data_IF_121590393099
#
_entry.id   IF_121590393099
#
_cell.length_a   1.000
_cell.length_b   1.000
_cell.length_c   1.000
_cell.angle_alpha   90.00
_cell.angle_beta   90.00
_cell.angle_gamma   90.00
#
_symmetry.space_group_name_H-M   'P 1'
#
loop_
_entity.id
_entity.type
_entity.pdbx_description
1 polymer ?
#
# COMPACT_ATOMS: atom_id res chain seq x y z
N UNK A 1 -8.16 75.31 -10.56
CA UNK A 1 -7.08 73.96 -10.41
C UNK A 1 -8.68 73.22 -9.76
N UNK A 2 -9.27 72.64 -10.53
CA UNK A 2 -10.61 72.05 -10.16
C UNK A 2 -9.61 70.71 -9.25
N UNK A 3 -10.50 70.72 -8.10
CA UNK A 3 -10.50 69.36 -6.91
C UNK A 3 -11.18 68.55 -7.58
N UNK A 4 -11.05 67.37 -8.35
CA UNK A 4 -12.35 66.51 -7.65
C UNK A 4 -12.37 65.75 -6.83
N UNK A 5 -13.36 66.56 -6.42
CA UNK A 5 -13.57 65.34 -4.45
C UNK A 5 -14.73 64.44 -5.02
N UNK A 6 -14.02 63.24 -5.11
CA UNK A 6 -15.24 62.14 -4.90
C UNK A 6 -16.85 62.71 -4.04
N UNK A 7 -18.19 62.03 -4.58
CA UNK A 7 -18.77 62.44 -3.83
C UNK A 7 -19.50 61.16 -3.10
N UNK A 8 -20.15 60.93 -2.09
CA UNK A 8 -19.84 60.00 -1.06
C UNK A 8 -20.55 58.76 -1.61
N UNK A 9 -21.25 59.02 -2.70
CA UNK A 9 -22.32 57.86 -3.38
C UNK A 9 -21.16 57.21 -4.37
N UNK A 10 -20.66 57.87 -4.92
CA UNK A 10 -19.12 57.39 -5.56
C UNK A 10 -18.27 56.35 -4.92
N UNK A 11 -17.85 56.70 -3.62
CA UNK A 11 -16.78 56.14 -2.87
C UNK A 11 -17.67 54.96 -2.37
N UNK A 12 -18.98 54.68 -2.22
CA UNK A 12 -19.86 53.77 -1.58
C UNK A 12 -19.71 52.66 -2.82
N UNK A 13 -19.83 52.69 -3.91
CA UNK A 13 -19.70 52.32 -5.32
C UNK A 13 -18.79 51.27 -5.23
N UNK A 14 -17.67 52.20 -4.94
CA UNK A 14 -15.93 51.17 -5.32
C UNK A 14 -15.58 50.38 -4.31
N UNK A 15 -16.11 50.80 -3.09
CA UNK A 15 -15.91 50.23 -1.66
C UNK A 15 -17.16 48.73 -1.95
N UNK A 16 -17.94 48.91 -2.79
CA UNK A 16 -18.83 47.75 -2.79
C UNK A 16 -18.55 46.52 -4.34
N UNK A 17 -17.59 47.55 -5.08
CA UNK A 17 -17.21 46.68 -6.58
C UNK A 17 -15.99 46.10 -5.74
N UNK A 18 -14.80 46.68 -4.97
CA UNK A 18 -13.52 46.13 -4.40
C UNK A 18 -14.53 44.82 -3.49
N UNK A 19 -15.35 44.99 -2.69
CA UNK A 19 -15.98 43.77 -1.68
C UNK A 19 -16.28 42.69 -2.58
N UNK A 20 -17.09 43.03 -4.08
CA UNK A 20 -17.39 41.96 -4.52
C UNK A 20 -16.04 41.50 -5.48
N UNK A 21 -15.39 41.88 -5.80
CA UNK A 21 -13.75 41.32 -6.39
C UNK A 21 -12.94 40.45 -5.21
N UNK A 22 -13.16 41.36 -3.99
CA UNK A 22 -12.35 40.32 -3.03
C UNK A 22 -13.16 39.40 -2.99
N UNK A 23 -14.32 38.89 -2.63
CA UNK A 23 -14.90 37.94 -2.32
C UNK A 23 -14.49 36.45 -3.35
N UNK A 24 -14.37 37.23 -4.79
CA UNK A 24 -13.99 36.24 -5.87
C UNK A 24 -12.94 35.68 -6.15
N UNK A 25 -11.64 36.64 -5.63
CA UNK A 25 -10.36 36.81 -5.98
C UNK A 25 -9.78 36.11 -4.98
N UNK A 26 -9.92 36.16 -3.40
CA UNK A 26 -9.33 35.47 -2.35
C UNK A 26 -9.19 33.73 -2.36
N UNK A 27 -10.64 33.10 -3.05
CA UNK A 27 -10.89 32.12 -2.84
C UNK A 27 -10.07 31.53 -3.88
N UNK A 28 -9.95 31.65 -5.09
CA UNK A 28 -9.28 31.51 -6.54
C UNK A 28 -8.01 31.71 -6.32
N UNK A 29 -7.13 33.05 -5.87
CA UNK A 29 -6.28 32.84 -5.62
C UNK A 29 -5.53 32.05 -4.54
N UNK A 30 -6.28 31.53 -3.57
CA UNK A 30 -5.87 30.65 -2.19
C UNK A 30 -6.33 28.82 -3.35
N UNK A 31 -7.09 29.02 -3.98
CA UNK A 31 -7.29 27.85 -4.93
C UNK A 31 -5.61 27.56 -5.95
N UNK A 32 -5.37 28.66 -6.49
CA UNK A 32 -4.39 28.63 -7.73
C UNK A 32 -3.03 28.46 -6.46
N UNK A 33 -2.80 29.03 -4.97
CA UNK A 33 -1.38 28.92 -4.37
C UNK A 33 -1.80 27.52 -4.19
N UNK A 34 -2.94 26.91 -3.75
CA UNK A 34 -2.35 25.38 -3.37
C UNK A 34 -2.24 24.09 -4.58
N UNK A 35 -3.14 24.51 -5.69
CA UNK A 35 -2.60 23.65 -6.37
C UNK A 35 -1.06 23.85 -6.92
N UNK A 36 -0.09 25.15 -7.03
CA UNK A 36 0.91 25.30 -7.17
C UNK A 36 1.63 24.73 -5.97
N UNK A 37 1.21 24.66 -4.72
CA UNK A 37 2.12 23.69 -3.49
C UNK A 37 2.29 22.33 -3.76
N UNK A 38 1.09 21.79 -4.59
CA UNK A 38 0.78 20.98 -4.71
C UNK A 38 2.14 20.11 -5.88
N UNK A 39 1.92 21.15 -7.12
CA UNK A 39 3.17 20.81 -7.85
C UNK A 39 4.01 20.63 -7.41
N UNK A 40 4.91 21.71 -6.90
CA UNK A 40 5.82 21.43 -6.36
C UNK A 40 5.94 20.61 -5.67
N UNK A 41 5.43 19.86 -4.58
CA UNK A 41 5.40 18.85 -4.06
C UNK A 41 5.65 17.40 -4.49
N UNK A 42 5.09 17.59 -5.89
CA UNK A 42 5.23 16.26 -7.15
C UNK A 42 6.59 16.29 -7.76
N UNK A 43 6.92 17.62 -7.58
CA UNK A 43 8.39 17.60 -8.34
C UNK A 43 9.27 17.51 -7.57
N UNK A 44 9.35 18.04 -5.99
CA UNK A 44 9.96 16.94 -5.17
C UNK A 44 10.26 15.76 -4.84
N UNK A 45 8.83 15.13 -4.84
CA UNK A 45 9.16 13.51 -5.16
C UNK A 45 9.74 12.85 -6.35
N UNK A 46 9.61 13.31 -7.66
CA UNK A 46 10.23 13.39 -8.63
C UNK A 46 11.37 13.30 -8.36
N UNK A 47 12.04 14.43 -7.86
CA UNK A 47 13.70 14.86 -7.93
C UNK A 47 14.39 13.44 -6.49
N UNK A 48 13.37 13.46 -5.44
CA UNK A 48 13.50 12.29 -4.62
C UNK A 48 13.66 11.20 -5.30
N UNK A 49 13.07 10.87 -6.66
CA UNK A 49 13.09 9.41 -7.06
C UNK A 49 13.93 9.29 -8.26
N UNK A 50 14.43 10.46 -8.48
CA UNK A 50 15.46 10.61 -9.47
C UNK A 50 16.82 9.93 -8.72
N UNK A 51 17.35 10.95 -7.62
CA UNK A 51 18.21 10.64 -6.41
C UNK A 51 18.40 9.33 -6.27
N UNK A 52 17.15 8.41 -6.07
CA UNK A 52 17.03 6.75 -5.87
C UNK A 52 17.66 6.14 -7.35
N UNK A 53 17.23 6.93 -8.47
CA UNK A 53 17.82 5.69 -10.12
C UNK A 53 19.10 6.36 -9.69
N UNK A 54 19.48 7.38 -9.77
CA UNK A 54 21.11 8.09 -9.46
C UNK A 54 21.39 6.75 -8.42
N UNK A 55 21.37 7.00 -7.23
CA UNK A 55 21.87 5.75 -6.69
C UNK A 55 21.69 4.26 -6.90
N UNK A 56 20.77 3.72 -7.80
CA UNK A 56 20.62 2.40 -8.08
C UNK A 56 21.73 2.21 -9.68
N UNK A 57 22.03 3.11 -10.25
CA UNK A 57 23.12 3.73 -10.86
C UNK A 57 24.46 2.77 -10.57
N UNK A 58 24.83 3.45 -9.73
CA UNK A 58 25.95 3.27 -8.46
C UNK A 58 26.13 1.91 -7.71
N UNK A 59 25.12 1.67 -7.87
CA UNK A 59 24.71 0.09 -6.59
C UNK A 59 24.03 -0.99 -7.53
N UNK A 60 24.16 -1.26 -8.43
CA UNK A 60 24.02 -2.06 -9.27
C UNK A 60 23.61 -3.85 -8.82
N UNK A 61 25.02 -3.37 -8.18
CA UNK A 61 25.13 -5.13 -7.43
C UNK A 61 24.22 -5.51 -6.54
N UNK A 62 23.17 -4.17 -6.07
CA UNK A 62 22.20 -4.85 -4.76
C UNK A 62 20.78 -4.13 -5.59
N UNK A 63 21.12 -4.25 -6.47
CA UNK A 63 19.27 -3.90 -7.14
C UNK A 63 18.88 -5.18 -7.31
N UNK A 64 17.31 -5.36 -7.56
CA UNK A 64 16.79 -6.63 -7.27
C UNK A 64 17.05 -7.12 -8.94
N UNK A 65 16.71 -8.83 -8.85
CA UNK A 65 17.47 -9.14 -9.81
C UNK A 65 15.94 -10.15 -10.51
N UNK A 66 15.27 -10.28 -9.84
CA UNK A 66 13.89 -11.25 -10.11
C UNK A 66 12.46 -9.97 -10.87
N UNK A 67 11.90 -10.30 -11.41
CA UNK A 67 10.82 -9.44 -11.93
C UNK A 67 9.56 -8.92 -10.93
N UNK A 68 9.38 -7.98 -10.71
CA UNK A 68 8.50 -7.82 -9.31
C UNK A 68 9.33 -7.59 -8.36
N UNK A 69 10.32 -8.10 -7.66
CA UNK A 69 11.12 -8.20 -6.52
C UNK A 69 11.43 -6.57 -6.83
N UNK A 70 11.20 -6.07 -5.02
CA UNK A 70 10.89 -4.63 -4.81
C UNK A 70 12.83 -4.41 -3.79
N UNK A 71 13.13 -3.39 -3.78
CA UNK A 71 13.87 -2.72 -2.94
C UNK A 71 13.68 -1.45 -2.17
N UNK A 72 14.31 -1.19 -0.91
CA UNK A 72 13.91 -0.35 -0.36
C UNK A 72 14.63 0.21 0.13
N UNK A 73 14.56 1.66 -0.04
CA UNK A 73 15.90 2.90 0.46
C UNK A 73 14.80 4.03 1.32
N UNK A 74 15.61 4.56 2.47
CA UNK A 74 15.17 5.69 3.06
C UNK A 74 15.46 6.96 2.36
N UNK A 75 14.96 8.37 2.70
CA UNK A 75 15.25 9.65 1.95
C UNK A 75 16.64 9.96 2.70
N UNK A 76 16.85 9.60 3.61
CA UNK A 76 18.35 9.76 4.61
C UNK A 76 19.68 8.98 3.63
N UNK A 77 19.28 8.33 3.74
CA UNK A 77 20.26 7.45 2.82
C UNK A 77 21.12 7.98 1.25
N UNK A 78 19.81 8.34 0.71
CA UNK A 78 19.59 9.37 -0.50
C UNK A 78 20.54 10.47 -0.45
N UNK A 79 20.05 11.27 1.13
CA UNK A 79 20.65 12.37 1.53
C UNK A 79 22.58 12.19 1.90
N UNK A 80 22.70 11.24 2.65
CA UNK A 80 24.09 10.95 3.01
C UNK A 80 24.79 10.91 2.03
N UNK A 81 23.83 10.10 0.73
CA UNK A 81 25.22 9.33 -0.12
C UNK A 81 25.53 10.54 -1.26
N UNK A 82 24.83 11.72 -1.24
CA UNK A 82 24.78 13.44 -2.17
C UNK A 82 23.92 12.66 -3.46
N UNK A 83 22.62 12.30 -3.01
CA UNK A 83 22.28 11.94 -3.96
C UNK A 83 21.15 12.69 -4.29
N UNK A 84 20.48 13.36 -3.42
CA UNK A 84 19.56 14.44 -2.88
C UNK A 84 19.98 15.55 -2.33
N UNK A 85 19.21 16.68 -2.34
CA UNK A 85 19.52 18.07 -1.65
C UNK A 85 19.01 17.57 -0.01
N UNK A 86 19.70 17.79 1.18
CA UNK A 86 19.77 17.86 2.43
C UNK A 86 18.53 18.43 2.70
N UNK A 87 18.33 19.56 2.07
CA UNK A 87 17.12 20.41 2.73
C UNK A 87 15.93 20.75 2.22
N UNK A 88 15.35 19.51 1.58
CA UNK A 88 14.15 19.23 0.84
C UNK A 88 13.08 19.43 1.79
N UNK A 89 11.82 20.27 1.43
CA UNK A 89 10.92 20.76 2.31
C UNK A 89 9.80 20.33 1.81
N UNK A 90 8.75 19.81 2.64
CA UNK A 90 7.00 19.88 1.70
C UNK A 90 6.73 21.18 1.53
N UNK A 91 6.70 21.76 -0.05
CA UNK A 91 6.08 22.87 -0.32
C UNK A 91 4.35 23.39 0.15
N UNK A 92 3.75 22.30 0.82
CA UNK A 92 2.27 22.30 1.44
C UNK A 92 2.86 23.06 2.82
N UNK A 93 3.75 22.04 3.51
CA UNK A 93 3.75 22.10 5.08
C UNK A 93 4.81 22.96 5.60
N UNK A 94 6.01 23.55 4.72
CA UNK A 94 7.20 23.94 5.06
C UNK A 94 8.17 23.50 5.92
N UNK A 95 7.75 22.27 6.25
CA UNK A 95 8.47 21.48 6.74
C UNK A 95 9.90 20.28 6.01
N UNK A 96 10.99 20.05 6.89
CA UNK A 96 11.45 18.90 6.07
C UNK A 96 10.72 17.51 5.84
N UNK A 97 10.85 16.91 4.52
CA UNK A 97 10.80 15.29 4.82
C UNK A 97 11.35 14.57 5.26
N UNK A 98 11.10 13.54 5.84
CA UNK A 98 11.48 12.58 6.99
C UNK A 98 12.85 12.27 6.44
N UNK A 99 13.78 12.02 6.74
CA UNK A 99 14.93 11.01 6.43
C UNK A 99 14.57 9.50 6.63
N UNK A 100 13.52 8.83 7.34
CA UNK A 100 12.88 7.69 7.46
C UNK A 100 11.86 7.30 6.22
N UNK A 101 11.85 8.92 5.27
CA UNK A 101 10.57 8.52 4.48
C UNK A 101 11.32 7.57 3.51
N UNK A 102 10.52 6.23 2.81
CA UNK A 102 11.25 5.54 1.94
C UNK A 102 10.72 5.35 0.55
N UNK A 103 11.75 4.95 -0.33
CA UNK A 103 11.51 5.31 -1.58
C UNK A 103 11.82 3.56 -2.01
N UNK A 104 10.92 2.83 -2.94
CA UNK A 104 10.81 1.76 -3.46
C UNK A 104 11.57 1.92 -4.83
N UNK A 105 12.15 0.66 -5.12
CA UNK A 105 12.96 0.33 -6.39
C UNK A 105 12.67 -1.17 -6.78
N UNK A 106 11.67 -0.79 -7.71
CA UNK A 106 10.82 -2.66 -8.27
C UNK A 106 11.63 -2.96 -9.36
N UNK A 107 11.97 -3.71 -9.69
CA UNK A 107 12.09 -4.58 -10.92
C UNK A 107 11.03 -5.05 -11.73
N UNK A 108 11.30 -4.19 -12.99
CA UNK A 108 9.82 -3.85 -14.38
C UNK A 108 10.15 -4.35 -15.34
N UNK A 109 10.67 -5.71 -16.07
CA UNK A 109 11.12 -6.40 -16.98
C UNK A 109 12.60 -6.19 -17.00
N UNK A 110 13.04 -5.54 -18.32
CA UNK A 110 14.40 -5.17 -18.07
C UNK A 110 14.67 -3.60 -17.37
N UNK A 111 13.85 -3.28 -16.49
CA UNK A 111 13.93 -1.38 -16.48
C UNK A 111 13.49 -1.80 -14.79
N UNK A 112 13.81 -0.70 -14.16
CA UNK A 112 13.44 -0.63 -12.84
C UNK A 112 12.26 0.73 -12.54
N UNK A 113 11.12 0.70 -11.98
CA UNK A 113 10.31 1.86 -11.49
C UNK A 113 11.03 2.26 -10.14
N UNK A 114 10.69 3.18 -9.90
CA UNK A 114 11.38 3.99 -8.84
C UNK A 114 10.48 4.85 -8.14
N UNK A 115 9.93 4.97 -7.06
CA UNK A 115 8.62 5.33 -6.34
C UNK A 115 8.87 5.84 -4.92
N UNK A 116 8.74 6.89 -4.65
CA UNK A 116 8.64 7.46 -3.30
C UNK A 116 7.29 7.17 -2.78
N UNK A 117 6.94 6.32 -1.40
CA UNK A 117 6.20 5.75 -1.06
C UNK A 117 5.71 6.96 0.28
N UNK A 118 4.54 8.11 -0.40
CA UNK A 118 4.01 9.03 0.87
C UNK A 118 3.84 8.26 2.07
N UNK A 119 4.39 9.47 3.12
CA UNK A 119 3.56 9.01 4.62
C UNK A 119 4.26 8.17 5.39
N UNK A 120 5.18 7.31 4.65
CA UNK A 120 5.79 6.25 5.18
C UNK A 120 6.99 7.08 6.18
N UNK A 121 7.56 8.24 5.89
CA UNK A 121 8.76 8.90 7.14
C UNK A 121 7.79 9.76 8.66
N UNK A 122 8.54 9.55 9.30
CA UNK A 122 7.95 10.04 10.80
C UNK A 122 8.69 11.80 10.89
N UNK A 123 9.17 11.97 12.08
CA UNK A 123 9.85 13.26 11.98
C UNK A 123 11.43 13.22 12.25
N UNK A 124 11.95 12.25 11.98
CA UNK A 124 13.50 12.16 11.76
C UNK A 124 13.83 13.04 11.11
N UNK A 125 14.48 14.23 11.10
CA UNK A 125 15.27 15.17 10.23
C UNK A 125 16.67 15.35 10.60
N UNK A 126 16.94 14.99 11.39
CA UNK A 126 18.87 14.95 11.71
C UNK A 126 19.46 13.98 10.69
N UNK A 127 20.66 14.61 10.25
CA UNK A 127 21.43 14.21 9.38
C UNK A 127 22.29 13.26 10.01
N UNK A 128 22.97 11.95 10.49
CA UNK A 128 24.59 12.01 11.25
C UNK A 128 25.10 11.27 10.66
N UNK A 129 26.52 12.11 9.62
CA UNK A 129 26.95 10.76 8.94
C UNK A 129 27.90 9.82 9.33
N UNK A 130 28.04 9.94 10.23
CA UNK A 130 28.98 8.11 11.20
C UNK A 130 27.64 7.75 11.43
N UNK A 131 26.34 7.17 11.21
CA UNK A 131 25.57 6.12 11.25
C UNK A 131 25.65 5.38 10.40
N UNK A 132 25.21 3.61 10.93
CA UNK A 132 25.42 2.99 10.10
C UNK A 132 24.06 3.15 8.66
N UNK A 133 24.15 3.21 7.80
CA UNK A 133 23.12 2.68 6.72
C UNK A 133 22.47 1.33 6.62
N UNK A 134 20.86 1.22 6.17
CA UNK A 134 20.66 0.24 6.06
C UNK A 134 19.58 0.20 4.98
N UNK A 135 19.40 -0.90 4.58
CA UNK A 135 18.41 -0.41 2.87
C UNK A 135 18.11 -2.03 2.91
N UNK A 136 16.59 -2.22 3.14
CA UNK A 136 15.49 -2.93 3.09
C UNK A 136 15.86 -4.44 1.63
N UNK A 137 15.88 -5.19 1.71
CA UNK A 137 15.64 -6.46 0.28
C UNK A 137 14.37 -6.44 0.63
N UNK A 138 13.07 -6.37 -0.37
CA UNK A 138 12.17 -6.08 -0.81
C UNK A 138 11.50 -4.99 -0.36
N UNK A 139 9.86 -5.23 -0.09
CA UNK A 139 8.89 -4.02 -0.02
C UNK A 139 8.98 -3.27 1.60
N UNK A 140 8.53 -2.49 2.26
CA UNK A 140 9.08 -1.86 3.33
C UNK A 140 7.57 -2.48 4.07
N UNK A 141 6.25 -2.86 2.90
CA UNK A 141 5.22 -3.30 3.17
C UNK A 141 4.62 -4.57 2.42
N UNK A 142 4.81 -5.61 3.30
CA UNK A 142 4.10 -6.80 2.60
C UNK A 142 2.66 -7.49 3.17
N UNK A 143 2.18 -7.81 1.72
CA UNK A 143 1.50 -8.77 2.43
C UNK A 143 1.61 -10.25 2.53
N UNK A 144 0.85 -11.15 3.70
CA UNK A 144 1.38 -12.45 3.55
C UNK A 144 -0.18 -13.25 3.89
N UNK A 145 -0.51 -14.17 3.23
CA UNK A 145 -1.59 -15.11 2.82
C UNK A 145 -1.71 -15.73 4.13
N UNK A 146 -3.05 -15.67 4.73
CA UNK A 146 -3.16 -16.29 5.80
C UNK A 146 -2.78 -18.12 5.75
N UNK A 147 -2.12 -18.58 6.49
CA UNK A 147 -1.40 -19.99 6.61
C UNK A 147 0.10 -20.29 5.72
N UNK A 148 0.38 -19.15 4.81
CA UNK A 148 1.46 -19.30 4.04
C UNK A 148 3.09 -18.71 5.00
N UNK A 149 3.85 -19.50 4.59
CA UNK A 149 5.00 -19.06 5.32
C UNK A 149 5.85 -18.16 4.96
N UNK A 150 6.02 -17.76 6.27
CA UNK A 150 6.69 -16.27 6.08
C UNK A 150 8.02 -15.83 5.73
N UNK A 151 9.29 -15.76 4.87
CA UNK A 151 10.29 -15.66 4.65
C UNK A 151 11.33 -14.56 4.81
N UNK A 152 11.67 -14.41 5.59
CA UNK A 152 12.61 -12.87 6.13
C UNK A 152 13.23 -12.83 5.13
N UNK A 153 13.45 -11.52 4.31
CA UNK A 153 14.30 -11.51 3.64
C UNK A 153 15.54 -10.66 4.11
N UNK A 154 15.74 -9.97 4.90
CA UNK A 154 16.82 -9.29 6.08
C UNK A 154 16.84 -7.85 5.08
N UNK A 155 18.26 -7.36 5.17
CA UNK A 155 18.58 -5.84 5.04
C UNK A 155 20.11 -6.26 4.64
N UNK A 156 20.16 -5.36 4.32
CA UNK A 156 21.90 -4.84 3.43
C UNK A 156 22.65 -3.84 4.53
N UNK A 157 23.12 -3.92 5.90
CA UNK A 157 23.40 -2.70 6.13
C UNK A 157 24.74 -2.72 6.40
N UNK A 158 25.72 -1.13 6.04
CA UNK A 158 26.99 -0.98 5.49
C UNK A 158 27.17 0.39 6.83
N UNK A 159 28.79 0.44 6.83
CA UNK A 159 29.29 1.56 7.55
C UNK A 159 29.49 2.39 6.98
N UNK A 160 29.67 3.73 7.56
CA UNK A 160 29.77 5.04 6.98
C UNK A 160 31.57 5.32 5.28
N UNK A 161 32.25 3.96 5.79
CA UNK A 161 33.10 3.70 4.57
C UNK A 161 32.52 2.56 3.70
N UNK A 162 31.26 2.08 3.34
CA UNK A 162 30.53 1.36 2.60
C UNK A 162 30.98 -0.29 3.08
N UNK A 163 31.92 -0.85 3.97
CA UNK A 163 31.77 -2.00 4.27
C UNK A 163 30.59 -3.22 5.07
N UNK A 164 30.36 -3.51 4.72
CA UNK A 164 28.87 -4.65 5.14
C UNK A 164 29.19 -4.80 6.50
N UNK A 165 28.09 -4.14 7.46
CA UNK A 165 28.27 -5.17 8.58
C UNK A 165 27.05 -6.32 9.35
N UNK A 166 27.41 -7.08 9.21
CA UNK A 166 27.06 -8.69 9.48
C UNK A 166 25.98 -8.72 10.38
N UNK A 167 25.93 -8.20 11.58
CA UNK A 167 25.51 -8.58 12.83
C UNK A 167 24.61 -7.21 12.66
N UNK A 168 23.17 -7.62 11.89
CA UNK A 168 22.12 -6.68 12.10
C UNK A 168 21.10 -7.55 13.12
N UNK A 169 20.87 -6.54 14.21
CA UNK A 169 19.61 -7.05 15.16
C UNK A 169 18.37 -6.81 14.89
N UNK A 170 17.71 -7.94 14.69
CA UNK A 170 15.91 -7.85 14.32
C UNK A 170 14.91 -7.94 15.12
N UNK A 171 14.39 -7.03 15.24
CA UNK A 171 12.90 -6.82 16.78
C UNK A 171 11.99 -7.09 16.15
N UNK A 172 11.26 -8.51 15.81
CA UNK A 172 9.59 -8.40 15.69
C UNK A 172 8.67 -8.04 16.86
N UNK A 173 7.44 -7.29 16.18
CA UNK A 173 6.51 -6.83 17.30
C UNK A 173 5.47 -6.81 16.39
N UNK A 174 4.20 -7.21 17.30
CA UNK A 174 3.08 -6.82 17.09
C UNK A 174 2.26 -6.52 17.99
N UNK A 175 1.39 -5.33 17.59
CA UNK A 175 0.54 -4.27 18.90
C UNK A 175 1.80 -3.65 20.07
N UNK A 176 2.93 -3.59 19.56
CA UNK A 176 4.04 -3.17 19.92
C UNK A 176 4.68 -3.63 21.31
N UNK A 177 4.43 -5.36 21.10
CA UNK A 177 5.20 -5.95 22.04
C UNK A 177 5.39 -7.12 21.28
N UNK A 178 6.76 -7.22 21.93
CA UNK A 178 7.98 -8.08 21.08
C UNK A 178 7.52 -9.66 21.09
N UNK A 179 8.05 -10.15 19.93
CA UNK A 179 7.52 -11.21 19.60
C UNK A 179 8.28 -12.18 19.18
N UNK A 180 8.22 -13.68 18.94
CA UNK A 180 9.56 -14.22 18.38
C UNK A 180 9.99 -14.58 17.10
N UNK A 181 8.46 -14.82 16.36
CA UNK A 181 8.13 -14.99 15.07
C UNK A 181 6.97 -14.30 14.81
N UNK A 182 6.62 -14.33 13.65
CA UNK A 182 5.44 -14.29 12.74
C UNK A 182 4.54 -15.06 12.81
N UNK A 183 3.24 -15.02 13.60
CA UNK A 183 2.11 -16.31 13.03
C UNK A 183 1.40 -15.89 12.48
N UNK A 184 1.37 -16.71 11.17
CA UNK A 184 0.24 -16.46 9.81
C UNK A 184 -1.12 -16.67 9.98
N UNK A 185 -1.26 -17.31 11.04
CA UNK A 185 -2.73 -17.99 11.61
C UNK A 185 -3.46 -17.15 11.87
N UNK A 186 -2.86 -15.37 11.81
CA UNK A 186 -4.01 -14.99 12.53
C UNK A 186 -3.73 -13.40 11.46
N UNK A 187 -5.30 -13.00 11.66
CA UNK A 187 -5.40 -11.68 10.29
C UNK A 187 -4.56 -10.57 11.45
N UNK A 188 -3.34 -10.29 11.41
CA UNK A 188 -2.95 -9.50 11.88
C UNK A 188 -1.65 -8.62 11.13
N UNK A 189 -1.17 -7.41 11.65
CA UNK A 189 0.41 -6.76 11.68
C UNK A 189 1.27 -6.88 12.37
N UNK A 190 2.61 -6.77 11.78
CA UNK A 190 3.51 -7.07 12.35
C UNK A 190 4.51 -6.05 11.90
N UNK A 191 5.48 -5.60 12.80
CA UNK A 191 6.52 -4.50 12.23
C UNK A 191 7.93 -5.12 12.95
N UNK A 192 8.63 -5.20 11.74
CA UNK A 192 10.15 -6.30 12.13
C UNK A 192 10.95 -4.43 11.94
N UNK A 193 11.77 -4.57 12.90
CA UNK A 193 12.61 -3.59 13.03
C UNK A 193 14.16 -3.99 12.92
N UNK A 194 14.89 -3.30 12.05
CA UNK A 194 16.32 -3.96 11.62
C UNK A 194 16.94 -2.70 12.18
N UNK A 195 17.94 -2.99 13.02
CA UNK A 195 19.29 -2.17 14.32
C UNK A 195 20.57 -2.91 13.41
N UNK A 196 21.21 -1.83 12.87
CA UNK A 196 22.56 -1.60 12.53
C UNK A 196 23.17 -1.12 13.61
N UNK A 197 24.39 -1.47 13.82
CA UNK A 197 25.08 -1.06 15.28
C UNK A 197 26.68 -0.78 14.48
N UNK A 198 27.06 0.62 14.50
CA UNK A 198 28.38 1.09 14.11
C UNK A 198 29.16 1.85 15.62
N UNK A 199 30.22 1.79 15.70
CA UNK A 199 30.99 2.66 16.69
C UNK A 199 29.93 3.09 17.81
N UNK A 200 28.70 2.41 18.06
CA UNK A 200 27.89 2.89 19.18
C UNK A 200 27.09 3.62 18.65
N UNK A 201 26.84 3.96 17.40
CA UNK A 201 25.74 4.67 16.90
C UNK A 201 24.76 3.79 15.83
N UNK A 202 23.30 3.57 16.25
CA UNK A 202 22.29 2.68 15.38
C UNK A 202 21.90 3.45 14.52
N UNK A 203 21.20 2.66 13.63
CA UNK A 203 20.84 3.04 12.45
C UNK A 203 19.43 2.23 12.03
N UNK A 204 18.03 2.69 12.40
CA UNK A 204 16.82 1.39 11.98
C UNK A 204 16.21 1.95 11.07
N UNK A 205 15.35 0.61 10.46
CA UNK A 205 14.78 0.69 9.29
C UNK A 205 13.12 -0.63 9.66
N UNK A 206 12.17 0.12 9.28
CA UNK A 206 11.12 -0.73 9.74
C UNK A 206 10.24 -1.62 8.55
N UNK A 207 10.33 -3.39 8.40
CA UNK A 207 9.27 -3.55 7.52
C UNK A 207 7.83 -3.97 8.51
N UNK A 208 6.67 -3.64 7.49
CA UNK A 208 5.56 -3.90 8.00
C UNK A 208 4.95 -5.06 7.17
N UNK A 209 4.72 -6.25 8.14
CA UNK A 209 4.21 -7.20 7.67
C UNK A 209 2.73 -7.33 8.01
N UNK A 210 1.38 -7.47 7.11
CA UNK A 210 0.39 -7.79 7.41
C UNK A 210 -0.44 -9.28 6.69
N UNK A 211 -0.63 -9.78 7.71
CA UNK A 211 -1.50 -11.47 7.43
C UNK A 211 -2.62 -10.92 6.87
N UNK A 212 -3.31 -11.29 5.41
CA UNK A 212 -4.42 -11.23 5.17
C UNK A 212 -5.22 -12.37 4.28
N UNK A 213 -6.00 -12.71 4.56
CA UNK A 213 -6.51 -13.50 3.48
C UNK A 213 -7.28 -12.90 1.99
N UNK A 214 -6.54 -13.08 0.87
CA UNK A 214 -7.21 -12.59 -0.27
C UNK A 214 -7.72 -13.27 -1.08
N UNK A 215 -7.24 -15.29 -0.83
CA UNK A 215 -7.71 -16.43 -1.90
C UNK A 215 -9.45 -16.63 -1.56
N UNK A 216 -9.65 -16.65 -2.60
CA UNK A 216 -11.25 -17.23 -3.12
C UNK A 216 -11.60 -18.40 -2.52
N UNK A 217 -12.57 -19.14 -1.68
CA UNK A 217 -13.26 -20.34 -1.34
C UNK A 217 -12.89 -21.19 -2.38
N UNK A 218 -12.64 -22.72 -2.24
CA UNK A 218 -12.77 -23.33 -3.44
C UNK A 218 -14.09 -24.19 -3.19
N UNK A 219 -15.24 -23.96 -4.25
CA UNK A 219 -16.71 -24.32 -4.10
C UNK A 219 -16.65 -25.91 -5.07
N UNK A 220 -16.82 -26.79 -4.61
CA UNK A 220 -17.28 -28.09 -5.10
C UNK A 220 -18.86 -28.43 -5.79
N UNK A 221 -19.56 -28.03 -6.47
CA UNK A 221 -21.20 -28.58 -7.15
C UNK A 221 -20.71 -29.66 -7.75
N UNK A 222 -21.68 -30.51 -7.34
CA UNK A 222 -22.12 -31.48 -8.77
C UNK A 222 -22.31 -31.43 -10.17
N UNK A 223 -22.43 -32.10 -10.84
CA UNK A 223 -22.27 -31.74 -12.17
C UNK A 223 -23.93 -31.36 -12.51
N UNK A 224 -24.47 -30.80 -13.48
CA UNK A 224 -26.23 -30.72 -14.47
C UNK A 224 -26.81 -32.29 -14.27
N UNK A 225 -28.49 -32.15 -13.86
CA UNK A 225 -29.10 -33.65 -13.71
C UNK A 225 -29.89 -33.74 -14.42
N UNK A 226 -30.57 -34.31 -14.91
CA UNK A 226 -32.02 -34.46 -15.07
C UNK A 226 -32.86 -35.08 -13.88
N UNK A 227 -33.91 -34.46 -13.71
CA UNK A 227 -34.45 -35.07 -12.67
C UNK A 227 -35.86 -35.30 -13.41
N UNK A 228 -37.06 -36.56 -12.97
CA UNK A 228 -38.77 -36.81 -13.13
C UNK A 228 -39.11 -35.50 -12.41
N UNK A 229 -40.78 -34.93 -13.02
CA UNK A 229 -41.54 -34.43 -12.34
C UNK A 229 -41.63 -34.58 -10.95
N UNK A 230 -41.62 -36.30 -10.37
CA UNK A 230 -41.70 -36.69 -9.21
C UNK A 230 -40.86 -36.54 -7.95
N UNK A 231 -40.21 -36.92 -8.69
CA UNK A 231 -38.42 -36.65 -7.85
C UNK A 231 -38.01 -35.00 -7.10
N UNK A 232 -38.52 -34.43 -8.04
CA UNK A 232 -38.18 -32.27 -7.56
C UNK A 232 -38.93 -32.16 -6.11
N UNK A 233 -39.87 -33.12 -5.99
CA UNK A 233 -40.11 -32.54 -4.35
C UNK A 233 -39.39 -32.70 -3.26
N UNK A 234 -38.60 -34.04 -3.35
CA UNK A 234 -37.78 -34.49 -2.14
C UNK A 234 -36.07 -34.47 -3.08
N UNK A 235 -35.76 -33.39 -3.56
CA UNK A 235 -34.80 -33.49 -4.37
C UNK A 235 -33.71 -32.26 -3.18
N UNK A 236 -32.86 -32.70 -2.59
CA UNK A 236 -32.19 -31.88 -2.13
C UNK A 236 -30.84 -31.09 -2.79
N UNK A 237 -30.94 -29.98 -2.88
CA UNK A 237 -30.08 -28.96 -3.86
C UNK A 237 -28.32 -28.80 -3.47
N UNK A 238 -28.45 -29.04 -2.18
CA UNK A 238 -27.44 -28.93 -1.20
C UNK A 238 -26.86 -30.53 -1.42
N UNK A 239 -27.42 -31.56 -1.81
CA UNK A 239 -26.49 -32.62 -1.89
C UNK A 239 -25.16 -32.83 -2.43
N UNK A 240 -24.33 -33.03 -1.68
CA UNK A 240 -22.79 -33.23 -2.66
C UNK A 240 -22.27 -31.77 -2.90
N UNK A 241 -22.89 -30.48 -2.50
CA UNK A 241 -22.17 -29.56 -2.50
C UNK A 241 -21.71 -29.34 -1.26
N UNK A 242 -20.03 -28.76 -1.89
CA UNK A 242 -19.17 -28.55 -0.26
C UNK A 242 -18.43 -27.25 -0.61
N UNK A 243 -17.59 -26.54 0.13
CA UNK A 243 -16.72 -25.52 -0.13
C UNK A 243 -15.83 -25.73 1.17
N UNK A 244 -14.54 -25.43 0.36
CA UNK A 244 -13.02 -25.30 1.35
C UNK A 244 -12.47 -23.83 1.54
N UNK A 245 -11.83 -23.71 2.27
CA UNK A 245 -10.54 -22.54 2.26
C UNK A 245 -9.54 -22.61 2.76
N UNK A 246 -8.58 -21.79 2.34
CA UNK A 246 -7.10 -21.85 3.11
C UNK A 246 -7.26 -21.50 4.55
N UNK A 247 -7.80 -20.44 5.11
CA UNK A 247 -8.17 -19.90 6.56
C UNK A 247 -8.59 -21.15 7.25
N UNK A 248 -8.68 -22.44 6.62
CA UNK A 248 -9.08 -23.59 7.48
C UNK A 248 -10.49 -22.87 8.14
N UNK A 249 -11.77 -22.38 8.26
CA UNK A 249 -12.62 -22.05 8.20
C UNK A 249 -13.83 -22.30 7.24
N UNK A 250 -14.96 -22.96 7.31
CA UNK A 250 -16.12 -23.73 6.46
C UNK A 250 -16.40 -22.29 5.82
N UNK A 251 -16.82 -22.16 4.57
CA UNK A 251 -16.80 -20.80 3.87
C UNK A 251 -18.38 -20.99 3.92
N UNK A 252 -19.43 -19.56 3.91
CA UNK A 252 -21.24 -20.13 3.78
C UNK A 252 -21.34 -19.91 2.61
N UNK A 253 -21.96 -21.46 1.95
CA UNK A 253 -22.63 -21.08 0.97
C UNK A 253 -24.10 -20.92 0.97
N UNK A 254 -24.39 -19.84 0.03
CA UNK A 254 -25.52 -19.38 -0.27
C UNK A 254 -26.29 -19.78 -1.35
N UNK A 255 -27.53 -19.95 -2.02
CA UNK A 255 -28.23 -20.85 -3.03
C UNK A 255 -29.32 -19.62 -3.76
N UNK A 256 -28.94 -19.67 -4.98
CA UNK A 256 -29.96 -18.79 -5.37
C UNK A 256 -30.52 -19.36 -6.72
N UNK A 257 -31.92 -18.81 -6.88
CA UNK A 257 -32.45 -19.66 -8.62
C UNK A 257 -33.93 -20.31 -8.06
N UNK A 258 -34.85 -21.12 -8.72
CA UNK A 258 -36.07 -21.74 -8.76
C UNK A 258 -35.59 -22.99 -9.44
N UNK A 259 -36.47 -24.21 -8.13
CA UNK A 259 -37.24 -25.09 -9.52
C UNK A 259 -38.35 -25.24 -8.98
N UNK A 260 -38.93 -26.14 -10.19
CA UNK A 260 -40.03 -26.55 -9.95
C UNK A 260 -40.64 -27.51 -10.76
N UNK A 261 -41.25 -28.49 -10.32
CA UNK A 261 -41.89 -29.93 -10.77
C UNK A 261 -42.58 -29.48 -12.07
N UNK A 262 -42.59 -28.32 -12.49
CA UNK A 262 -42.96 -28.52 -14.60
C UNK A 262 -41.90 -28.70 -15.34
N UNK A 263 -42.09 -29.63 -16.31
CA UNK A 263 -40.89 -30.07 -17.23
C UNK A 263 -40.50 -28.45 -17.94
N UNK A 264 -39.02 -28.38 -17.55
CA UNK A 264 -38.12 -27.44 -17.71
C UNK A 264 -36.90 -27.29 -17.89
N UNK A 265 -35.69 -26.00 -17.99
CA UNK A 265 -34.58 -26.08 -17.48
C UNK A 265 -34.38 -24.72 -16.63
N UNK A 266 -33.79 -25.35 -15.44
CA UNK A 266 -33.84 -24.50 -14.02
C UNK A 266 -32.40 -24.40 -13.58
N UNK A 267 -32.08 -22.98 -13.28
CA UNK A 267 -30.57 -22.62 -12.99
C UNK A 267 -30.43 -22.21 -11.43
N UNK A 268 -29.53 -23.65 -11.06
CA UNK A 268 -29.23 -23.06 -9.69
C UNK A 268 -27.95 -22.59 -9.26
N UNK A 269 -27.89 -21.48 -8.69
CA UNK A 269 -26.43 -20.79 -8.86
C UNK A 269 -25.95 -20.92 -6.72
N UNK A 270 -24.80 -21.32 -6.98
CA UNK A 270 -23.96 -21.42 -5.63
C UNK A 270 -23.07 -20.75 -5.32
N UNK A 271 -22.65 -19.89 -4.29
CA UNK A 271 -21.83 -18.76 -3.81
C UNK A 271 -21.49 -18.84 -2.36
N UNK A 272 -20.11 -19.63 -2.66
CA UNK A 272 -19.70 -19.68 -1.42
C UNK A 272 -18.54 -18.22 -0.97
N UNK A 273 -18.83 -18.34 0.31
CA UNK A 273 -18.05 -16.67 1.00
C UNK A 273 -17.39 -16.91 1.91
N UNK A 274 -16.10 -16.72 1.97
CA UNK A 274 -15.28 -16.95 3.44
C UNK A 274 -15.31 -16.03 4.65
N UNK A 275 -14.93 -15.31 5.48
CA UNK A 275 -15.05 -14.60 6.99
C UNK A 275 -14.41 -13.52 6.24
N UNK A 276 -13.42 -13.45 5.84
CA UNK A 276 -12.73 -12.29 4.80
C UNK A 276 -13.21 -11.89 3.81
N UNK A 277 -14.34 -11.94 3.08
CA UNK A 277 -15.36 -12.02 1.98
C UNK A 277 -15.14 -11.76 0.80
N UNK A 278 -14.20 -13.13 0.47
CA UNK A 278 -13.53 -13.19 -0.60
C UNK A 278 -14.60 -14.43 -0.98
N UNK A 279 -14.75 -14.69 -2.59
CA UNK A 279 -16.26 -15.36 -3.04
C UNK A 279 -16.09 -16.25 -4.27
N UNK A 280 -16.54 -16.94 -4.52
CA UNK A 280 -16.59 -18.19 -5.78
C UNK A 280 -18.11 -17.86 -5.77
N UNK A 281 -18.52 -18.53 -7.09
CA UNK A 281 -19.88 -18.74 -7.89
C UNK A 281 -20.05 -20.24 -8.42
N UNK A 282 -20.81 -21.00 -8.78
CA UNK A 282 -21.10 -21.85 -9.80
C UNK A 282 -22.40 -21.74 -10.09
N UNK A 283 -23.19 -22.50 -11.14
CA UNK A 283 -24.61 -22.75 -11.62
C UNK A 283 -24.24 -24.18 -11.89
N UNK A 284 -25.24 -24.61 -11.08
CA UNK A 284 -25.78 -26.62 -12.00
C UNK A 284 -27.32 -26.15 -12.72
N UNK A 285 -27.34 -27.01 -13.94
CA UNK A 285 -28.50 -26.69 -14.98
C UNK A 285 -28.94 -28.14 -14.02
N UNK A 286 -30.68 -27.67 -13.41
CA UNK A 286 -31.43 -28.76 -13.35
C UNK A 286 -32.30 -29.04 -14.55
N UNK A 287 -32.76 -30.14 -15.33
CA UNK A 287 -33.72 -30.45 -16.20
C UNK A 287 -34.71 -31.16 -15.63
N UNK A 288 -36.13 -31.09 -15.64
CA UNK A 288 -36.94 -31.54 -15.20
C UNK A 288 -37.79 -31.93 -16.72
N UNK A 289 -38.16 -33.45 -16.37
CA UNK A 289 -39.18 -33.73 -17.39
C UNK A 289 -40.20 -35.07 -17.07
#
# INVERSE_FOLDING_TARGET
>A
MKNFAFSLIELLAVLMILGIISIIAIPTLNSVIKESRENLYQIQLNNIATGAKLWGSKNFAILPEEDGEVITLTLGQLKIGGFVDENIQDPRTKKLFPNDLEITIKKVGNNYEYKVIEGSGGINNDLDYNMPTIILNGSPHEIVEIYDEYIEKGVIAKDPSGSIIEDVEVIIKSNNIVVDEIDTSKLIQYKITYVATYNNKQASVVRTITIKDTTPPKLTVPGNIVLAVSEVADFDVMEGVDATDNSLQEPLITVSGTLSPLPGTYYVTYMATDDSGNTTSMTRIISVI
#
